data_IF_844281653742
#
_entry.id   IF_844281653742
#
_cell.length_a   1.000
_cell.length_b   1.000
_cell.length_c   1.000
_cell.angle_alpha   90.00
_cell.angle_beta   90.00
_cell.angle_gamma   90.00
#
_symmetry.space_group_name_H-M   'P 1'
#
loop_
_entity.id
_entity.type
_entity.pdbx_description
1 polymer ?
#
# COMPACT_ATOMS: atom_id res chain seq x y z
N UNK A 1 24.79 2.31 0.87
CA UNK A 1 24.39 1.14 0.03
C UNK A 1 24.56 -0.18 0.50
N UNK A 2 23.67 -1.12 0.41
CA UNK A 2 23.90 -2.40 1.63
C UNK A 2 24.87 -2.96 0.23
N UNK A 3 26.19 -2.97 -0.13
CA UNK A 3 27.05 -3.64 -0.54
C UNK A 3 26.99 -4.96 -0.41
N UNK A 4 27.05 -5.16 0.77
CA UNK A 4 27.67 -6.69 1.05
C UNK A 4 26.65 -7.69 0.47
N UNK A 5 25.45 -7.42 -0.35
CA UNK A 5 24.46 -8.70 -0.52
C UNK A 5 24.76 -8.97 -2.26
N UNK A 6 24.61 -7.19 -2.87
CA UNK A 6 25.20 -7.28 -3.94
C UNK A 6 26.66 -8.04 -4.83
N UNK A 7 27.20 -7.51 -3.61
CA UNK A 7 28.97 -7.78 -3.60
C UNK A 7 28.72 -9.59 -3.45
N UNK A 8 27.81 -9.91 -3.02
CA UNK A 8 27.73 -11.52 -2.53
C UNK A 8 27.64 -11.92 -4.13
N UNK A 9 26.60 -11.66 -4.36
CA UNK A 9 25.92 -12.34 -6.05
C UNK A 9 26.88 -11.93 -7.07
N UNK A 10 27.87 -10.53 -7.03
CA UNK A 10 29.04 -10.68 -7.70
C UNK A 10 29.82 -11.92 -7.51
N UNK A 11 30.30 -11.92 -6.34
CA UNK A 11 31.70 -12.89 -5.94
C UNK A 11 31.11 -14.51 -6.69
N UNK A 12 29.70 -14.76 -5.79
CA UNK A 12 29.30 -16.20 -6.25
C UNK A 12 29.10 -16.45 -7.69
N UNK A 13 28.85 -15.31 -8.40
CA UNK A 13 28.65 -15.38 -10.32
C UNK A 13 30.45 -15.51 -10.77
N UNK A 14 31.13 -14.86 -10.26
CA UNK A 14 32.09 -15.23 -10.27
C UNK A 14 33.23 -16.52 -9.97
N UNK A 15 33.05 -17.08 -9.18
CA UNK A 15 33.21 -18.28 -8.20
C UNK A 15 32.57 -19.74 -9.41
N UNK A 16 31.32 -19.09 -9.72
CA UNK A 16 30.39 -20.16 -10.33
C UNK A 16 30.81 -19.89 -11.92
N UNK A 17 30.82 -19.39 -12.45
CA UNK A 17 31.52 -18.69 -13.39
C UNK A 17 30.01 -18.89 -14.78
N UNK A 18 29.15 -18.16 -14.26
CA UNK A 18 27.72 -17.84 -13.87
C UNK A 18 26.60 -17.25 -13.92
N UNK A 19 25.90 -16.41 -14.86
CA UNK A 19 25.07 -15.25 -14.57
C UNK A 19 24.16 -15.37 -13.16
N UNK A 20 23.98 -14.84 -12.29
CA UNK A 20 23.16 -14.81 -10.59
C UNK A 20 22.34 -13.62 -10.50
N UNK A 21 21.15 -14.16 -10.49
CA UNK A 21 20.15 -13.26 -9.65
C UNK A 21 19.94 -13.62 -7.88
N UNK A 22 20.04 -13.09 -6.87
CA UNK A 22 19.63 -13.11 -5.96
C UNK A 22 18.26 -12.75 -5.78
N UNK A 23 17.23 -13.28 -5.45
CA UNK A 23 15.74 -12.87 -5.01
C UNK A 23 15.47 -13.48 -3.71
N UNK A 24 14.25 -12.93 -2.89
CA UNK A 24 13.53 -12.72 -1.86
C UNK A 24 12.56 -14.21 -1.83
N UNK A 25 12.02 -14.91 -1.28
CA UNK A 25 11.13 -15.66 -0.86
C UNK A 25 9.89 -15.56 -2.35
N UNK A 26 10.06 -14.28 -2.26
CA UNK A 26 8.37 -13.85 -3.16
C UNK A 26 9.30 -13.53 -4.78
N UNK A 27 10.33 -13.73 -4.74
CA UNK A 27 10.76 -13.81 -6.22
C UNK A 27 11.40 -12.09 -6.32
N UNK A 28 11.04 -11.26 -5.25
CA UNK A 28 11.62 -9.77 -6.01
C UNK A 28 13.24 -10.04 -6.14
N UNK A 29 13.51 -9.01 -6.71
CA UNK A 29 15.81 -8.93 -6.72
C UNK A 29 16.02 -8.23 -6.05
N UNK A 30 16.92 -9.13 -5.24
CA UNK A 30 18.00 -8.32 -4.42
C UNK A 30 18.85 -7.85 -5.01
N UNK A 31 19.68 -8.53 -5.55
CA UNK A 31 20.46 -7.97 -6.21
C UNK A 31 21.12 -9.20 -7.58
N UNK A 32 21.98 -8.57 -8.68
CA UNK A 32 22.10 -9.38 -10.07
C UNK A 32 23.51 -9.22 -10.58
N UNK A 33 23.97 -10.63 -10.94
CA UNK A 33 25.39 -10.49 -11.51
C UNK A 33 24.94 -10.65 -13.01
N UNK A 34 25.71 -9.94 -13.95
CA UNK A 34 26.04 -10.68 -15.29
C UNK A 34 27.24 -11.44 -15.45
N UNK A 35 27.32 -12.17 -16.16
CA UNK A 35 28.22 -12.87 -16.09
C UNK A 35 28.14 -14.10 -17.54
N UNK A 36 29.20 -13.37 -19.01
CA UNK A 36 28.95 -13.83 -20.26
C UNK A 36 27.94 -13.22 -20.82
N UNK A 37 27.30 -13.18 -21.88
CA UNK A 37 26.50 -13.13 -22.70
C UNK A 37 25.14 -14.41 -22.87
N UNK A 38 24.89 -15.05 -21.66
CA UNK A 38 23.52 -15.73 -21.88
C UNK A 38 22.67 -14.80 -20.77
N UNK A 39 21.77 -15.08 -21.93
CA UNK A 39 20.23 -14.23 -21.36
C UNK A 39 19.29 -14.80 -21.84
N UNK A 40 18.01 -14.99 -20.84
CA UNK A 40 17.26 -15.72 -21.63
C UNK A 40 15.98 -15.00 -20.50
N UNK A 41 14.99 -14.90 -21.09
CA UNK A 41 14.02 -13.98 -21.24
C UNK A 41 13.22 -13.98 -19.42
N UNK A 42 13.57 -14.93 -19.19
CA UNK A 42 12.74 -14.98 -17.21
C UNK A 42 13.72 -13.99 -16.41
N UNK A 43 15.41 -14.12 -16.55
CA UNK A 43 16.15 -13.05 -15.98
C UNK A 43 16.21 -11.78 -16.43
N UNK A 44 15.84 -11.90 -17.66
CA UNK A 44 15.77 -10.31 -18.68
C UNK A 44 14.39 -9.66 -18.02
N UNK A 45 13.08 -10.44 -17.86
CA UNK A 45 11.95 -9.99 -17.34
C UNK A 45 11.96 -9.53 -15.50
N UNK A 46 12.74 -10.50 -14.96
CA UNK A 46 12.90 -10.17 -13.64
C UNK A 46 14.02 -9.53 -13.31
N UNK A 47 14.88 -8.74 -14.01
CA UNK A 47 15.72 -7.61 -13.66
C UNK A 47 15.02 -6.12 -14.24
N UNK A 48 14.33 -6.43 -15.63
CA UNK A 48 13.90 -4.98 -15.75
C UNK A 48 12.96 -4.72 -14.68
N UNK A 49 11.95 -5.68 -14.31
CA UNK A 49 10.63 -5.51 -13.66
C UNK A 49 10.87 -5.77 -11.85
N UNK A 50 12.46 -6.22 -11.73
CA UNK A 50 13.10 -6.42 -10.37
C UNK A 50 11.77 -7.02 -9.47
N UNK A 51 10.98 -8.52 -10.00
CA UNK A 51 10.45 -9.24 -9.88
C UNK A 51 10.21 -10.49 -10.81
N UNK A 52 10.23 -11.68 -10.50
CA UNK A 52 9.03 -12.79 -11.48
C UNK A 52 7.70 -12.66 -11.56
N UNK A 53 7.17 -12.83 -12.79
CA UNK A 53 6.10 -13.59 -12.71
C UNK A 53 5.22 -14.82 -11.69
N UNK A 54 4.22 -14.45 -11.27
CA UNK A 54 3.79 -15.38 -10.95
C UNK A 54 3.33 -17.05 -11.51
N UNK A 55 3.40 -16.48 -12.72
CA UNK A 55 3.73 -17.86 -13.68
C UNK A 55 5.05 -18.70 -13.26
N UNK A 56 5.94 -17.83 -13.54
CA UNK A 56 7.03 -18.37 -13.21
C UNK A 56 7.71 -18.59 -11.93
N UNK A 57 7.30 -17.92 -10.60
CA UNK A 57 6.76 -18.33 -9.58
C UNK A 57 6.87 -19.76 -9.03
N UNK A 58 5.31 -19.79 -9.88
CA UNK A 58 4.35 -21.42 -9.49
C UNK A 58 5.43 -22.41 -10.22
N UNK A 59 5.80 -22.22 -11.50
CA UNK A 59 6.39 -22.77 -12.43
C UNK A 59 7.82 -23.60 -11.46
N UNK A 60 9.17 -23.04 -10.88
CA UNK A 60 9.65 -23.17 -9.96
C UNK A 60 9.73 -23.67 -8.96
N UNK A 61 8.59 -23.01 -8.07
CA UNK A 61 8.05 -23.84 -6.88
C UNK A 61 7.97 -25.53 -6.93
N UNK A 62 7.06 -25.90 -8.14
CA UNK A 62 6.95 -27.43 -8.33
C UNK A 62 8.21 -27.81 -8.10
N UNK A 63 9.51 -27.63 -8.46
CA UNK A 63 10.81 -28.14 -8.13
C UNK A 63 10.79 -28.37 -6.44
N UNK A 64 10.08 -28.21 -5.57
CA UNK A 64 10.18 -28.32 -4.23
C UNK A 64 11.38 -27.23 -4.12
N UNK A 65 11.52 -26.00 -4.69
CA UNK A 65 13.12 -25.40 -3.72
C UNK A 65 12.39 -24.38 -2.41
N UNK A 66 11.11 -24.21 -2.09
CA UNK A 66 10.28 -23.82 -1.09
C UNK A 66 10.54 -24.55 0.20
N UNK A 67 10.89 -25.96 0.34
CA UNK A 67 11.09 -26.90 1.71
C UNK A 67 12.57 -27.52 0.82
N UNK A 68 13.01 -26.70 -0.32
CA UNK A 68 14.63 -27.59 0.05
C UNK A 68 15.61 -26.80 0.94
N UNK A 69 16.72 -27.83 1.03
CA UNK A 69 17.42 -27.39 2.59
C UNK A 69 18.81 -27.64 2.00
N UNK A 70 19.06 -27.75 0.73
CA UNK A 70 20.25 -27.89 -0.06
C UNK A 70 20.17 -27.29 -1.90
N UNK A 71 20.98 -27.67 -2.59
CA UNK A 71 20.83 -27.22 -4.12
C UNK A 71 19.75 -28.03 -4.71
N UNK A 72 19.01 -27.31 -5.96
CA UNK A 72 18.24 -27.36 -6.50
C UNK A 72 18.48 -27.31 -7.90
N UNK A 73 18.32 -28.66 -8.82
CA UNK A 73 18.59 -28.38 -10.57
C UNK A 73 16.95 -27.49 -10.88
N UNK A 74 16.90 -26.92 -11.43
CA UNK A 74 15.65 -26.89 -12.91
C UNK A 74 15.95 -26.52 -13.91
N UNK A 75 15.51 -27.94 -14.44
CA UNK A 75 15.31 -28.31 -15.87
C UNK A 75 15.33 -27.10 -17.27
N UNK A 76 16.17 -27.43 -18.38
CA UNK A 76 15.92 -26.74 -19.32
C UNK A 76 14.67 -26.47 -19.77
N UNK A 77 13.69 -26.02 -20.68
CA UNK A 77 12.63 -26.08 -21.58
C UNK A 77 12.66 -24.79 -22.64
N UNK A 78 13.65 -25.57 -23.93
CA UNK A 78 13.81 -24.77 -24.85
C UNK A 78 12.80 -24.58 -25.84
N UNK A 79 11.76 -25.06 -25.69
CA UNK A 79 10.70 -24.76 -26.58
C UNK A 79 10.09 -23.78 -26.16
N UNK A 80 10.01 -23.44 -24.73
CA UNK A 80 9.40 -22.42 -24.02
C UNK A 80 10.44 -21.15 -23.85
N UNK A 81 11.59 -21.42 -24.24
CA UNK A 81 12.92 -20.58 -24.20
C UNK A 81 13.93 -19.87 -22.93
N UNK A 82 13.38 -21.49 -22.09
CA UNK A 82 13.76 -21.35 -20.78
C UNK A 82 15.57 -22.18 -20.42
N UNK A 83 15.95 -21.87 -20.22
CA UNK A 83 17.36 -21.90 -19.79
C UNK A 83 17.35 -22.97 -18.75
N UNK A 84 18.16 -24.07 -18.20
CA UNK A 84 18.56 -24.82 -17.05
C UNK A 84 19.05 -23.71 -15.96
N UNK A 85 19.02 -24.17 -14.81
CA UNK A 85 18.87 -23.15 -13.62
C UNK A 85 19.43 -24.10 -12.60
N UNK A 86 20.44 -23.79 -11.89
CA UNK A 86 20.89 -23.64 -10.57
C UNK A 86 20.25 -22.65 -9.63
N UNK A 87 19.06 -23.44 -8.31
CA UNK A 87 19.17 -22.97 -7.33
C UNK A 87 19.59 -23.36 -6.14
N UNK A 88 19.84 -21.99 -5.37
CA UNK A 88 20.48 -22.61 -3.80
C UNK A 88 19.87 -22.10 -3.62
N UNK A 89 19.27 -22.16 -2.36
CA UNK A 89 18.51 -21.76 -0.97
C UNK A 89 19.00 -20.74 -0.20
N UNK A 90 18.89 -19.51 -0.05
CA UNK A 90 19.53 -18.67 1.11
C UNK A 90 18.94 -18.87 2.35
N UNK A 91 19.46 -19.55 3.28
CA UNK A 91 18.65 -20.29 4.68
C UNK A 91 19.16 -19.08 5.84
N UNK A 92 18.75 -19.00 7.10
CA UNK A 92 19.42 -18.78 8.00
C UNK A 92 18.34 -19.13 9.30
N UNK A 93 18.75 -20.03 10.07
CA UNK A 93 18.17 -20.98 11.16
C UNK A 93 17.07 -21.57 10.84
N UNK A 94 16.82 -22.62 9.69
CA UNK A 94 15.99 -23.37 9.02
C UNK A 94 15.28 -22.64 8.14
N UNK A 95 15.04 -21.34 8.08
CA UNK A 95 14.04 -20.42 7.34
C UNK A 95 14.89 -19.99 6.13
N UNK A 96 14.29 -20.21 5.00
CA UNK A 96 14.30 -19.70 3.74
C UNK A 96 14.15 -18.13 3.68
N UNK A 97 15.04 -17.64 3.21
CA UNK A 97 14.93 -16.13 3.05
C UNK A 97 14.54 -15.69 1.65
N UNK A 98 15.60 -16.38 0.36
CA UNK A 98 15.56 -16.08 -0.77
C UNK A 98 16.07 -17.19 -1.41
N UNK A 99 16.48 -17.04 -2.38
CA UNK A 99 16.98 -18.25 -3.53
C UNK A 99 18.46 -16.88 -4.83
N UNK A 100 19.96 -17.94 -4.62
CA UNK A 100 20.65 -17.65 -5.05
C UNK A 100 20.24 -18.57 -6.21
N UNK A 101 20.28 -18.03 -7.76
CA UNK A 101 19.85 -18.48 -9.11
C UNK A 101 20.75 -18.27 -10.35
N UNK A 102 21.35 -19.29 -10.61
CA UNK A 102 22.71 -19.53 -11.57
C UNK A 102 21.89 -20.23 -12.97
N UNK A 103 21.80 -19.52 -14.09
CA UNK A 103 22.22 -19.97 -15.45
C UNK A 103 22.99 -20.99 -15.31
N UNK A 104 22.45 -22.74 -15.62
CA UNK A 104 23.29 -23.90 -16.05
C UNK A 104 22.82 -24.67 -16.94
N UNK A 105 22.94 -24.19 -17.93
CA UNK A 105 21.86 -25.03 -19.05
C UNK A 105 22.62 -26.21 -19.48
N UNK A 106 23.73 -26.15 -19.55
CA UNK A 106 24.76 -27.19 -19.56
C UNK A 106 25.07 -28.35 -18.00
N UNK A 107 24.61 -27.67 -16.96
CA UNK A 107 24.93 -28.56 -16.02
C UNK A 107 26.74 -28.42 -15.72
N UNK A 108 26.86 -27.10 -16.12
CA UNK A 108 28.23 -27.06 -15.91
C UNK A 108 29.04 -27.17 -14.28
N UNK A 109 28.19 -26.46 -13.33
CA UNK A 109 27.94 -26.10 -12.33
C UNK A 109 28.43 -27.60 -10.90
N UNK A 110 29.70 -27.96 -11.24
CA UNK A 110 29.47 -29.18 -10.27
C UNK A 110 29.57 -29.31 -8.79
N UNK A 111 29.33 -30.53 -7.78
CA UNK A 111 29.20 -30.42 -6.37
C UNK A 111 30.28 -29.44 -5.79
N UNK A 112 31.50 -29.56 -6.00
CA UNK A 112 32.82 -29.31 -5.54
C UNK A 112 32.67 -27.95 -5.67
N UNK A 113 31.81 -26.70 -6.43
CA UNK A 113 31.73 -25.58 -6.50
C UNK A 113 30.81 -25.25 -6.42
N UNK A 114 29.50 -26.00 -5.80
CA UNK A 114 28.07 -26.10 -5.00
C UNK A 114 28.73 -25.83 -3.79
N UNK A 115 29.60 -26.55 -3.47
CA UNK A 115 30.20 -26.61 -2.02
C UNK A 115 30.87 -25.04 -1.81
N UNK A 116 31.40 -25.00 -2.43
CA UNK A 116 32.46 -23.18 -1.96
C UNK A 116 31.23 -22.38 -2.22
N UNK A 117 30.41 -22.42 -2.97
CA UNK A 117 29.64 -21.34 -2.87
C UNK A 117 28.27 -21.52 -1.14
N UNK A 118 28.23 -22.12 -0.79
CA UNK A 118 27.77 -22.67 0.40
C UNK A 118 27.67 -21.23 1.32
N UNK A 119 28.89 -21.19 1.86
CA UNK A 119 29.54 -19.65 2.65
C UNK A 119 28.74 -18.71 2.48
N UNK A 120 28.98 -18.28 0.92
CA UNK A 120 28.45 -16.95 0.44
C UNK A 120 26.86 -17.14 0.66
N UNK A 121 26.03 -18.46 0.24
CA UNK A 121 24.53 -18.50 0.66
C UNK A 121 24.65 -18.23 1.82
N UNK A 122 25.36 -18.79 2.98
CA UNK A 122 24.64 -18.60 4.11
C UNK A 122 24.76 -17.24 5.07
N UNK A 123 25.96 -16.61 4.61
CA UNK A 123 26.49 -15.10 4.75
C UNK A 123 25.18 -14.16 3.84
N UNK A 124 24.46 -14.53 2.83
CA UNK A 124 23.15 -13.78 2.01
C UNK A 124 22.24 -14.17 3.10
N UNK A 125 22.01 -15.56 3.82
CA UNK A 125 20.59 -15.40 4.43
C UNK A 125 21.07 -14.69 5.86
N UNK A 126 22.08 -15.03 6.31
CA UNK A 126 22.01 -14.19 7.83
C UNK A 126 21.65 -12.32 7.43
N UNK A 127 22.90 -11.97 6.11
CA UNK A 127 22.22 -10.49 5.99
C UNK A 127 20.79 -10.14 5.81
N UNK A 128 20.30 -10.78 4.93
CA UNK A 128 19.04 -11.06 4.63
C UNK A 128 17.68 -11.34 6.24
N UNK A 129 17.92 -12.39 6.94
CA UNK A 129 17.57 -12.31 8.16
C UNK A 129 17.41 -11.36 8.97
N UNK A 130 18.47 -10.70 9.41
CA UNK A 130 19.34 -9.77 9.80
C UNK A 130 17.81 -7.99 9.18
N UNK A 131 18.45 -7.77 8.01
CA UNK A 131 17.41 -6.85 7.43
C UNK A 131 16.13 -7.56 7.39
N UNK A 132 14.94 -8.49 7.54
CA UNK A 132 13.68 -8.72 7.59
C UNK A 132 13.78 -8.21 9.31
N UNK A 133 14.05 -9.17 9.95
CA UNK A 133 13.51 -8.67 11.37
C UNK A 133 14.24 -7.25 12.08
N UNK A 134 14.81 -6.50 11.29
CA UNK A 134 15.43 -4.56 11.37
C UNK A 134 13.92 -4.20 10.85
N UNK A 135 13.42 -4.57 9.76
CA UNK A 135 12.12 -4.11 9.35
C UNK A 135 10.81 -4.23 10.11
N UNK A 136 11.03 -6.07 10.59
CA UNK A 136 9.91 -5.54 11.53
C UNK A 136 9.88 -5.12 12.61
N UNK A 137 11.07 -4.90 13.27
CA UNK A 137 11.23 -4.31 14.52
C UNK A 137 10.83 -2.68 14.69
N UNK A 138 11.19 -1.96 13.30
CA UNK A 138 10.62 -0.80 12.80
C UNK A 138 9.11 -0.69 12.50
N UNK A 139 9.08 -1.77 11.93
CA UNK A 139 7.32 -1.81 12.01
C UNK A 139 6.15 -1.71 13.21
N UNK A 140 6.97 -2.48 14.10
CA UNK A 140 6.64 -2.67 15.59
C UNK A 140 6.50 -1.32 16.53
N UNK A 141 7.76 -0.68 16.17
CA UNK A 141 8.23 0.90 16.53
C UNK A 141 6.87 1.94 15.90
N UNK A 142 6.65 1.01 14.84
CA UNK A 142 5.60 2.34 13.90
C UNK A 142 4.53 2.08 14.71
N UNK A 143 3.90 1.13 14.87
CA UNK A 143 2.61 0.43 15.82
C UNK A 143 2.90 1.18 17.03
N UNK A 144 3.79 1.35 17.83
CA UNK A 144 3.83 1.78 18.85
C UNK A 144 3.59 3.70 18.96
N UNK A 145 3.95 4.50 18.00
CA UNK A 145 4.07 5.29 17.17
C UNK A 145 2.18 5.55 17.33
N UNK A 146 1.72 4.72 17.05
CA UNK A 146 0.43 4.54 16.74
C UNK A 146 -0.51 4.62 17.75
N UNK A 147 -0.27 4.05 19.06
CA UNK A 147 -0.89 3.79 20.15
C UNK A 147 -1.16 4.95 20.54
N UNK A 148 -2.67 4.76 21.67
CA UNK A 148 -3.24 5.72 22.78
C UNK A 148 -2.68 6.08 23.78
N UNK A 149 -1.44 5.58 23.68
CA UNK A 149 -0.92 5.93 25.15
C UNK A 149 0.47 6.76 24.45
N UNK A 150 0.33 7.71 25.78
CA UNK A 150 1.29 9.01 25.09
C UNK A 150 2.93 8.78 25.33
N UNK A 151 2.85 8.15 26.76
CA UNK A 151 4.08 7.26 26.99
C UNK A 151 4.95 6.67 26.15
N UNK A 152 4.08 5.73 25.76
CA UNK A 152 4.56 4.28 24.47
C UNK A 152 5.16 5.47 23.26
N UNK A 153 4.58 6.36 22.59
CA UNK A 153 4.76 7.27 21.44
C UNK A 153 5.77 7.91 21.81
N UNK A 154 5.90 8.17 22.49
CA UNK A 154 6.98 8.95 23.13
C UNK A 154 8.46 8.01 23.06
N UNK A 155 8.69 7.35 23.74
CA UNK A 155 9.60 6.28 23.81
C UNK A 155 10.15 5.62 21.86
N UNK A 156 8.82 5.10 21.80
CA UNK A 156 8.98 4.51 20.41
C UNK A 156 9.49 6.40 19.10
N UNK A 157 8.80 6.90 19.65
CA UNK A 157 9.88 8.40 18.67
C UNK A 157 10.91 8.60 18.66
N UNK A 158 11.60 8.41 20.29
CA UNK A 158 12.84 8.49 20.34
C UNK A 158 13.69 7.51 20.07
N UNK A 159 13.47 5.95 19.68
CA UNK A 159 14.23 4.76 19.38
C UNK A 159 14.10 5.23 17.81
N UNK A 160 13.20 5.57 17.37
CA UNK A 160 12.86 5.51 15.95
C UNK A 160 13.92 7.03 15.76
N UNK A 161 13.72 8.00 15.93
CA UNK A 161 14.89 8.72 15.56
C UNK A 161 16.51 8.24 16.21
N UNK A 162 16.67 7.91 17.05
CA UNK A 162 18.19 7.41 17.29
C UNK A 162 18.46 5.84 16.24
N UNK A 163 17.25 5.81 15.45
CA UNK A 163 17.78 4.59 14.49
C UNK A 163 18.30 5.43 13.36
N UNK A 164 17.06 6.36 12.89
CA UNK A 164 17.55 7.61 11.73
C UNK A 164 16.82 7.02 10.48
N UNK A 165 15.74 6.05 10.14
CA UNK A 165 15.44 5.62 9.62
C UNK A 165 14.52 6.48 8.55
N UNK A 166 14.18 6.95 9.63
CA UNK A 166 13.27 8.50 8.43
C UNK A 166 13.75 9.77 9.07
N UNK A 167 13.61 10.93 7.82
CA UNK A 167 13.99 12.04 8.62
C UNK A 167 12.70 12.95 7.86
N UNK A 168 12.73 14.01 8.78
CA UNK A 168 11.58 15.14 8.80
C UNK A 168 11.69 16.68 7.66
N UNK A 169 11.05 16.46 6.74
CA UNK A 169 9.49 16.40 7.06
C UNK A 169 8.65 15.42 6.76
N UNK A 170 7.98 14.64 7.21
CA UNK A 170 7.45 12.95 6.79
C UNK A 170 6.14 13.29 6.28
N UNK A 171 5.46 12.10 5.82
CA UNK A 171 4.02 12.19 5.68
C UNK A 171 3.76 10.80 5.88
N UNK A 172 2.39 10.64 6.17
CA UNK A 172 1.56 9.25 6.78
C UNK A 172 0.44 8.85 5.63
N UNK A 173 0.36 7.97 5.30
CA UNK A 173 -0.42 7.16 4.43
C UNK A 173 -0.77 6.44 4.88
N UNK A 174 -2.15 6.06 4.69
CA UNK A 174 -3.57 4.98 4.88
C UNK A 174 -3.90 4.36 3.82
N UNK A 175 -3.76 2.92 3.31
CA UNK A 175 -4.75 2.08 2.79
C UNK A 175 -5.51 1.31 3.17
N UNK A 176 -6.54 1.59 2.55
CA UNK A 176 -7.47 0.47 3.27
C UNK A 176 -8.52 -0.40 1.84
N UNK A 177 -8.32 -1.76 2.10
CA UNK A 177 -8.63 -2.85 1.13
C UNK A 177 -9.94 -3.22 1.35
N UNK A 178 -10.52 -3.25 0.40
CA UNK A 178 -12.37 -3.18 0.43
C UNK A 178 -12.41 -5.14 0.04
N UNK A 179 -11.79 -6.03 1.47
CA UNK A 179 -11.64 -7.21 1.64
C UNK A 179 -11.51 -8.04 2.93
N UNK A 180 -11.36 -9.27 3.39
CA UNK A 180 -11.05 -9.79 4.61
C UNK A 180 -10.10 -9.23 5.18
N UNK A 181 -10.32 -8.50 5.22
CA UNK A 181 -8.50 -8.20 6.63
C UNK A 181 -7.68 -7.89 5.76
N UNK A 182 -6.88 -7.14 6.21
CA UNK A 182 -5.19 -6.36 5.89
C UNK A 182 -4.69 -7.41 5.27
N UNK A 183 -4.19 -7.62 3.95
CA UNK A 183 -3.35 -8.42 2.98
C UNK A 183 -2.07 -7.97 3.73
N UNK A 184 -0.71 -9.13 3.69
CA UNK A 184 0.42 -8.96 4.62
C UNK A 184 0.85 -8.12 3.23
N UNK A 185 1.55 -6.93 3.43
CA UNK A 185 2.17 -5.79 2.67
C UNK A 185 3.41 -6.30 3.04
N UNK A 186 4.37 -6.94 1.93
CA UNK A 186 6.02 -7.43 2.12
C UNK A 186 6.52 -6.08 1.97
N UNK A 187 6.92 -5.71 3.99
CA UNK A 187 8.16 -4.47 3.59
C UNK A 187 8.93 -4.52 2.54
N UNK A 188 9.61 -5.56 2.07
CA UNK A 188 10.89 -5.66 1.21
C UNK A 188 10.42 -5.19 -0.36
N UNK A 189 9.59 -5.07 -0.60
CA UNK A 189 8.92 -4.87 -1.62
C UNK A 189 8.88 -3.00 -1.75
N UNK A 190 8.62 -2.94 -0.78
CA UNK A 190 8.49 -1.12 -0.29
C UNK A 190 10.42 -0.26 -0.35
N UNK A 191 10.63 0.99 -0.38
CA UNK A 191 12.41 1.53 -0.23
C UNK A 191 12.32 1.65 0.83
N UNK A 192 13.59 1.68 1.25
CA UNK A 192 14.05 1.42 2.93
C UNK A 192 13.38 2.71 3.85
N UNK A 193 13.58 3.62 3.01
CA UNK A 193 12.89 4.62 4.01
C UNK A 193 11.50 4.84 3.79
N UNK A 194 10.85 3.57 3.47
CA UNK A 194 9.24 3.49 3.92
C UNK A 194 8.91 2.88 5.05
N UNK A 195 8.87 3.07 6.43
CA UNK A 195 8.24 2.20 7.46
C UNK A 195 6.68 2.01 7.22
N UNK A 196 5.97 0.52 7.29
CA UNK A 196 5.00 0.25 7.38
C UNK A 196 4.72 -0.85 8.54
N UNK A 197 3.38 -0.76 8.68
CA UNK A 197 2.86 -1.48 9.93
C UNK A 197 1.12 -1.12 9.42
N UNK A 198 0.77 -2.53 9.86
CA UNK A 198 -0.57 -2.99 9.90
C UNK A 198 -1.25 -2.37 11.73
N UNK A 199 -2.36 -1.52 10.98
CA UNK A 199 -2.88 -1.16 12.71
C UNK A 199 -4.48 -0.45 12.29
N UNK A 200 -5.53 -1.18 13.55
CA UNK A 200 -6.59 -1.17 13.32
C UNK A 200 -7.62 -1.24 12.00
N UNK A 201 -6.58 -2.58 11.34
CA UNK A 201 -7.29 -2.97 10.05
C UNK A 201 -6.70 -2.53 9.03
N UNK A 202 -6.24 -1.27 9.06
CA UNK A 202 -5.31 -0.77 7.77
C UNK A 202 -3.76 -0.78 7.65
N UNK A 203 -3.40 -0.20 6.33
CA UNK A 203 -1.91 -0.52 6.28
C UNK A 203 -1.54 0.79 6.35
N UNK A 204 -0.64 1.16 7.62
CA UNK A 204 0.12 2.11 7.74
C UNK A 204 1.12 2.44 7.52
N UNK A 205 1.51 3.51 5.97
CA UNK A 205 2.82 4.07 5.98
C UNK A 205 3.28 4.71 6.49
N UNK A 206 4.52 5.18 7.17
CA UNK A 206 5.24 6.74 7.41
C UNK A 206 6.57 6.40 6.05
N UNK A 207 6.66 7.63 5.26
CA UNK A 207 7.62 8.11 4.56
C UNK A 207 8.57 9.58 4.63
N UNK A 208 9.07 10.03 4.18
CA UNK A 208 9.67 11.68 3.76
C UNK A 208 8.65 12.33 2.97
N UNK A 209 8.65 13.40 3.24
CA UNK A 209 7.24 14.33 2.22
C UNK A 209 7.61 14.47 0.99
N UNK A 210 9.18 14.63 1.02
CA UNK A 210 9.88 14.54 -0.40
C UNK A 210 8.73 14.14 -1.71
N UNK A 211 8.14 12.82 -1.40
CA UNK A 211 7.63 12.06 -2.46
C UNK A 211 6.95 11.02 -2.08
N UNK A 212 5.98 11.48 -1.45
CA UNK A 212 4.69 10.81 -0.57
C UNK A 212 3.84 9.18 -1.33
N UNK A 213 3.37 10.46 -2.56
CA UNK A 213 2.58 9.83 -3.64
C UNK A 213 3.18 8.45 -4.23
N UNK A 214 4.14 8.18 -4.36
CA UNK A 214 5.04 7.49 -4.80
C UNK A 214 5.16 6.11 -3.85
N UNK A 215 5.10 6.46 -2.95
CA UNK A 215 5.25 5.52 -1.51
C UNK A 215 3.99 4.89 -1.99
N UNK A 216 2.85 5.54 -1.48
CA UNK A 216 1.79 5.07 -1.67
C UNK A 216 1.45 4.19 -2.90
N UNK A 217 1.38 4.74 -4.42
CA UNK A 217 1.46 3.82 -5.34
C UNK A 217 2.36 2.84 -5.37
N UNK A 218 2.96 2.92 -4.93
CA UNK A 218 3.62 1.11 -4.83
C UNK A 218 2.97 0.67 -3.59
N UNK A 219 2.96 0.81 -2.22
CA UNK A 219 2.19 -0.19 -2.07
C UNK A 219 0.75 -0.66 -2.24
N UNK A 220 0.12 0.54 -3.04
CA UNK A 220 -1.23 -0.18 -3.81
C UNK A 220 -0.85 -0.91 -4.50
N UNK A 221 0.21 -1.00 -5.60
CA UNK A 221 0.68 -2.25 -6.49
C UNK A 221 0.61 -3.48 -5.63
N UNK A 222 1.57 -3.63 -4.63
CA UNK A 222 2.19 -4.52 -4.05
C UNK A 222 0.91 -5.07 -3.43
N UNK A 223 -0.23 -4.25 -2.52
CA UNK A 223 -1.23 -4.82 -2.40
C UNK A 223 -1.89 -5.70 -3.66
N UNK A 224 -2.49 -5.20 -4.37
CA UNK A 224 -2.86 -5.63 -5.72
C UNK A 224 -2.62 -6.57 -6.44
N UNK A 225 -1.64 -6.56 -6.39
CA UNK A 225 -0.81 -8.00 -6.87
C UNK A 225 -1.29 -9.10 -6.46
N UNK A 226 -1.56 -9.24 -4.93
CA UNK A 226 -2.05 -10.11 -4.32
C UNK A 226 -3.79 -10.59 -4.33
N UNK A 227 -4.37 -9.26 -4.36
CA UNK A 227 -5.97 -8.89 -4.52
C UNK A 227 -5.96 -8.14 -5.32
N UNK A 228 -7.32 -8.93 -6.19
CA UNK A 228 -7.68 -7.77 -7.41
C UNK A 228 -8.96 -6.81 -6.53
N UNK A 229 -9.17 -6.55 -5.10
CA UNK A 229 -9.98 -5.45 -4.52
C UNK A 229 -9.34 -4.33 -4.75
N UNK A 230 -9.89 -3.60 -5.23
CA UNK A 230 -9.49 -1.84 -5.12
C UNK A 230 -8.74 -1.45 -3.53
N UNK A 231 -7.85 -0.60 -3.61
CA UNK A 231 -7.04 0.03 -2.47
C UNK A 231 -7.41 1.02 -2.71
N UNK A 232 -8.12 1.99 -1.39
CA UNK A 232 -8.02 3.40 -1.52
C UNK A 232 -7.38 3.66 -0.39
N UNK A 233 -6.48 4.96 -0.85
CA UNK A 233 -5.72 5.68 0.14
C UNK A 233 -5.81 6.90 0.62
N UNK A 234 -5.73 7.26 1.86
CA UNK A 234 -5.71 8.68 2.48
C UNK A 234 -4.12 9.25 2.19
N UNK A 235 -3.32 10.31 2.24
CA UNK A 235 -2.61 11.11 2.45
C UNK A 235 -2.47 12.42 3.98
N UNK A 236 -1.85 12.39 4.24
CA UNK A 236 -1.95 13.57 5.48
C UNK A 236 -0.13 13.93 5.05
N UNK A 237 0.28 15.41 5.06
CA UNK A 237 1.47 15.80 4.78
C UNK A 237 1.79 17.48 4.89
N UNK A 238 2.59 18.12 5.71
CA UNK A 238 3.78 17.42 6.25
C UNK A 238 3.65 16.77 7.62
N UNK A 239 4.39 16.20 8.41
CA UNK A 239 4.14 15.78 9.77
C UNK A 239 6.00 16.16 10.47
N UNK A 240 6.13 17.63 10.75
CA UNK A 240 7.61 17.92 11.41
C UNK A 240 8.13 17.11 12.18
N UNK A 241 7.64 16.27 12.98
CA UNK A 241 8.51 15.05 13.80
C UNK A 241 7.40 14.12 13.88
N UNK A 242 7.82 12.76 14.61
CA UNK A 242 7.66 11.58 14.48
C UNK A 242 6.96 11.84 15.73
N UNK A 243 6.54 12.62 16.21
CA UNK A 243 5.45 13.28 17.66
C UNK A 243 3.91 13.23 16.71
N UNK A 244 4.10 14.14 15.54
CA UNK A 244 3.01 14.04 14.76
C UNK A 244 2.34 13.02 14.16
N UNK A 245 3.07 11.87 14.12
CA UNK A 245 2.86 10.65 12.76
C UNK A 245 1.49 10.03 13.64
N UNK A 246 1.12 9.98 14.75
CA UNK A 246 0.06 9.63 15.37
C UNK A 246 -0.92 10.46 14.53
N UNK A 247 -1.37 11.93 15.10
CA UNK A 247 -2.11 12.62 14.23
C UNK A 247 -2.18 12.79 13.14
N UNK A 248 -1.20 12.06 12.14
CA UNK A 248 -1.30 12.24 10.91
C UNK A 248 -1.55 11.05 10.10
N UNK A 249 -1.48 10.07 10.89
CA UNK A 249 -2.40 8.96 10.69
C UNK A 249 -3.73 8.85 10.79
N UNK A 250 -4.46 9.39 11.96
CA UNK A 250 -5.82 9.73 12.20
C UNK A 250 -6.41 10.73 10.66
N UNK A 251 -5.61 11.42 10.82
CA UNK A 251 -6.27 12.39 9.57
C UNK A 251 -6.33 11.40 8.17
N UNK A 252 -5.03 10.91 8.35
CA UNK A 252 -4.85 10.18 6.47
C UNK A 252 -5.93 8.81 6.58
N UNK A 253 -6.35 8.66 7.66
CA UNK A 253 -7.52 7.49 7.95
C UNK A 253 -8.92 7.78 7.36
N UNK A 254 -8.83 9.35 7.76
CA UNK A 254 -10.29 10.35 7.63
C UNK A 254 -10.05 10.20 6.04
N UNK A 255 -9.15 10.49 5.03
CA UNK A 255 -8.88 10.83 3.75
C UNK A 255 -9.27 9.48 3.29
N UNK A 256 -8.37 8.29 3.54
CA UNK A 256 -8.99 6.83 3.00
C UNK A 256 -10.16 6.51 2.73
N UNK A 257 -10.84 6.75 4.14
CA UNK A 257 -12.36 6.82 4.36
C UNK A 257 -13.56 7.20 3.10
N UNK A 258 -13.09 8.38 3.16
CA UNK A 258 -13.58 9.23 1.91
C UNK A 258 -13.28 8.96 0.20
N UNK A 259 -12.00 8.28 0.26
CA UNK A 259 -11.64 8.24 -1.20
C UNK A 259 -12.22 7.02 -2.04
N UNK A 260 -12.48 7.28 -3.07
CA UNK A 260 -13.26 6.12 -3.71
C UNK A 260 -12.20 5.18 -4.02
N UNK A 261 -12.29 3.50 -4.67
CA UNK A 261 -11.56 2.50 -4.57
C UNK A 261 -10.65 3.31 -5.69
N UNK A 262 -9.54 2.60 -5.63
CA UNK A 262 -8.36 2.80 -6.26
C UNK A 262 -7.57 3.80 -6.33
N UNK A 263 -8.48 5.39 -5.27
CA UNK A 263 -7.97 6.84 -5.21
C UNK A 263 -7.31 7.09 -4.39
N UNK A 264 -6.16 7.90 -4.25
CA UNK A 264 -5.48 8.52 -3.26
C UNK A 264 -6.73 9.97 -2.98
N UNK A 265 -6.69 10.26 -1.53
CA UNK A 265 -6.84 11.57 -1.42
C UNK A 265 -6.38 12.33 -0.26
N UNK A 266 -6.07 13.49 -0.29
CA UNK A 266 -5.04 14.26 0.47
C UNK A 266 -6.01 14.88 1.23
N UNK A 267 -5.52 14.77 2.80
CA UNK A 267 -6.33 15.56 3.66
C UNK A 267 -6.72 17.15 3.75
N UNK A 268 -5.90 17.45 3.04
CA UNK A 268 -5.99 18.82 3.01
C UNK A 268 -6.74 19.11 1.57
N UNK A 269 -7.79 18.30 0.74
CA UNK A 269 -8.52 18.45 -0.22
C UNK A 269 -9.94 18.37 0.38
N UNK A 270 -9.81 17.44 1.07
CA UNK A 270 -11.30 17.06 2.11
C UNK A 270 -12.38 18.02 2.32
N UNK A 271 -11.98 19.46 2.85
CA UNK A 271 -12.74 20.26 2.97
C UNK A 271 -13.92 19.93 4.03
N UNK A 272 -15.47 20.38 4.45
CA UNK A 272 -16.02 19.98 5.44
C UNK A 272 -15.89 18.23 5.53
N UNK A 273 -15.79 17.61 5.06
CA UNK A 273 -15.21 15.81 5.72
C UNK A 273 -14.34 15.92 6.31
N UNK A 274 -13.36 16.81 6.62
CA UNK A 274 -12.39 16.64 7.58
C UNK A 274 -13.03 16.48 9.46
N UNK A 275 -14.44 17.04 9.66
CA UNK A 275 -15.47 17.27 10.82
C UNK A 275 -15.70 15.60 10.95
N UNK A 276 -14.92 14.28 9.89
CA UNK A 276 -15.44 13.19 10.57
C UNK A 276 -14.09 12.73 11.26
N UNK A 277 -13.05 13.31 11.47
CA UNK A 277 -12.24 13.53 12.86
C UNK A 277 -12.72 13.80 14.16
N UNK A 278 -13.10 14.92 13.90
CA UNK A 278 -13.58 15.88 14.75
C UNK A 278 -14.48 15.36 15.95
N UNK A 279 -15.27 14.26 15.57
CA UNK A 279 -16.72 13.54 16.28
C UNK A 279 -16.80 12.38 15.75
N UNK A 280 -17.45 11.27 16.30
CA UNK A 280 -18.10 9.63 15.85
C UNK A 280 -18.51 9.90 14.86
N UNK A 281 -19.33 9.38 14.33
CA UNK A 281 -19.91 8.62 13.33
C UNK A 281 -21.36 8.84 13.51
N UNK A 282 -22.06 8.57 15.19
CA UNK A 282 -23.31 8.70 15.59
C UNK A 282 -23.19 10.26 16.33
N UNK A 283 -22.46 11.02 16.85
CA UNK A 283 -23.07 12.17 17.14
C UNK A 283 -22.35 12.87 16.14
N UNK A 284 -22.29 12.86 14.61
CA UNK A 284 -21.83 13.50 13.40
C UNK A 284 -23.56 13.20 12.91
N UNK A 285 -24.02 12.02 12.86
CA UNK A 285 -25.66 11.72 12.48
C UNK A 285 -26.39 12.39 13.14
N UNK A 286 -26.23 11.96 14.40
CA UNK A 286 -27.28 13.04 15.56
C UNK A 286 -27.30 14.54 15.21
N UNK A 287 -25.99 14.91 14.98
CA UNK A 287 -25.83 16.33 14.72
C UNK A 287 -26.61 17.35 13.37
N UNK A 288 -26.63 15.91 12.37
CA UNK A 288 -26.98 16.63 10.69
C UNK A 288 -27.58 15.79 10.37
N UNK A 289 -28.69 14.55 10.68
CA UNK A 289 -29.70 13.85 10.31
C UNK A 289 -30.91 14.36 11.28
N UNK A 290 -31.23 15.31 10.43
CA UNK A 290 -32.88 15.01 11.06
C UNK A 290 -33.70 14.42 10.43
N UNK A 291 -35.26 14.24 10.98
CA UNK A 291 -36.25 13.01 10.77
C UNK A 291 -36.56 13.64 8.91
N UNK A 292 -36.29 14.84 8.54
CA UNK A 292 -36.87 15.70 7.29
C UNK A 292 -35.58 15.24 6.15
N UNK A 293 -34.26 14.88 7.14
CA UNK A 293 -33.35 14.89 6.22
C UNK A 293 -33.29 12.72 5.70
N UNK A 294 -33.51 12.61 6.76
CA UNK A 294 -33.85 11.17 6.69
C UNK A 294 -34.95 10.56 5.81
N UNK A 295 -35.83 11.30 5.58
CA UNK A 295 -37.26 11.24 4.88
C UNK A 295 -36.41 11.64 3.29
N UNK A 296 -35.88 12.68 3.08
CA UNK A 296 -35.10 12.89 1.85
C UNK A 296 -34.13 11.56 1.41
N UNK A 297 -32.97 11.13 2.17
CA UNK A 297 -32.18 9.95 2.02
C UNK A 297 -33.02 8.75 1.58
N UNK A 298 -34.32 8.26 1.81
CA UNK A 298 -35.20 7.35 1.15
C UNK A 298 -35.66 7.83 -0.59
N UNK A 299 -35.18 9.08 -1.16
CA UNK A 299 -35.39 9.34 -2.48
C UNK A 299 -34.14 9.40 -2.93
N UNK A 300 -33.36 8.40 -3.93
CA UNK A 300 -32.05 8.52 -3.81
C UNK A 300 -32.27 9.86 -5.14
N UNK A 301 -33.04 10.01 -6.38
CA UNK A 301 -33.08 10.71 -7.22
C UNK A 301 -33.08 12.39 -6.85
N UNK A 302 -33.64 12.51 -5.39
CA UNK A 302 -34.07 13.95 -4.69
C UNK A 302 -32.83 14.28 -4.43
N UNK A 303 -32.47 13.78 -3.61
CA UNK A 303 -31.24 13.32 -2.31
C UNK A 303 -29.85 13.90 -3.77
N UNK A 304 -30.13 13.14 -4.62
CA UNK A 304 -28.93 13.86 -5.63
C UNK A 304 -29.10 15.03 -6.24
N UNK A 305 -30.27 14.99 -6.11
CA UNK A 305 -30.98 16.50 -7.57
C UNK A 305 -30.28 17.72 -5.86
N UNK A 306 -30.78 17.78 -4.52
CA UNK A 306 -30.73 18.64 -3.79
C UNK A 306 -28.90 18.65 -3.34
N UNK A 307 -27.97 17.38 -3.55
CA UNK A 307 -26.47 17.56 -3.63
C UNK A 307 -25.96 18.13 -4.42
N UNK A 308 -26.41 18.26 -5.69
CA UNK A 308 -26.00 19.03 -7.33
C UNK A 308 -26.41 20.11 -6.79
N UNK A 309 -27.12 20.66 -6.65
CA UNK A 309 -27.74 21.90 -6.44
C UNK A 309 -26.97 22.83 -5.58
N UNK A 310 -26.91 22.06 -4.13
CA UNK A 310 -25.93 22.85 -3.51
C UNK A 310 -24.19 22.62 -3.73
N UNK A 311 -23.84 22.10 -4.39
CA UNK A 311 -22.38 21.90 -5.01
C UNK A 311 -22.40 22.84 -6.53
N UNK A 312 -23.12 23.02 -6.87
CA UNK A 312 -23.49 24.69 -7.98
C UNK A 312 -24.01 25.95 -7.39
N UNK A 313 -23.70 25.73 -5.83
CA UNK A 313 -24.07 26.97 -5.06
C UNK A 313 -25.37 27.48 -5.03
N UNK A 314 -26.51 26.69 -5.34
CA UNK A 314 -27.88 26.83 -5.44
C UNK A 314 -28.20 27.19 -6.66
N UNK A 315 -27.48 27.14 -8.00
CA UNK A 315 -27.92 27.97 -9.15
C UNK A 315 -28.55 26.91 -10.38
N UNK A 316 -29.89 27.11 -10.58
CA UNK A 316 -31.07 26.61 -10.23
C UNK A 316 -31.16 25.99 -12.31
N UNK A 317 -29.91 26.61 -12.96
CA UNK A 317 -29.25 27.06 -14.25
C UNK A 317 -28.76 25.78 -14.82
N UNK A 318 -27.44 26.24 -13.74
CA UNK A 318 -26.47 24.98 -13.90
C UNK A 318 -26.90 23.70 -13.17
N UNK A 319 -27.16 23.49 -12.13
CA UNK A 319 -28.30 22.81 -12.08
C UNK A 319 -29.31 21.38 -12.95
N UNK A 320 -30.22 22.39 -13.42
CA UNK A 320 -30.68 21.99 -14.69
C UNK A 320 -30.08 21.46 -15.67
N UNK A 321 -29.14 22.19 -16.14
CA UNK A 321 -27.91 21.84 -17.50
C UNK A 321 -27.71 20.55 -17.13
N UNK A 322 -26.90 20.44 -15.77
CA UNK A 322 -26.00 19.25 -15.42
C UNK A 322 -26.85 18.20 -14.81
N UNK A 323 -28.21 18.04 -14.75
CA UNK A 323 -28.81 16.92 -15.30
C UNK A 323 -30.09 16.56 -15.97
N UNK A 324 -29.86 17.26 -17.27
CA UNK A 324 -30.07 17.47 -18.72
C UNK A 324 -32.08 17.66 -18.33
N UNK A 325 -32.16 18.17 -17.41
CA UNK A 325 -33.87 18.56 -16.92
C UNK A 325 -34.81 19.97 -17.44
N UNK A 326 -35.62 20.31 -17.89
CA UNK A 326 -36.41 21.86 -18.01
C UNK A 326 -36.29 22.39 -16.58
N UNK A 327 -36.31 23.42 -16.23
CA UNK A 327 -35.77 24.68 -15.37
C UNK A 327 -37.05 24.06 -14.19
N UNK A 328 -38.34 23.78 -14.87
CA UNK A 328 -39.44 23.87 -13.91
C UNK A 328 -39.52 22.57 -13.29
N UNK A 329 -38.70 21.66 -14.37
CA UNK A 329 -38.69 20.03 -13.49
C UNK A 329 -37.78 20.45 -12.00
N UNK A 330 -37.13 20.99 -11.95
CA UNK A 330 -36.11 21.42 -11.37
C UNK A 330 -36.72 21.88 -10.14
N UNK A 331 -37.84 22.66 -10.73
CA UNK A 331 -38.01 23.75 -9.21
C UNK A 331 -38.94 22.92 -8.92
N UNK A 332 -39.97 21.80 -9.06
CA UNK A 332 -40.89 20.91 -8.50
C UNK A 332 -40.19 19.96 -7.61
N UNK A 333 -38.86 19.59 -8.10
CA UNK A 333 -37.90 18.38 -7.57
C UNK A 333 -37.43 19.67 -5.84
N UNK A 334 -36.84 20.30 -6.15
CA UNK A 334 -36.57 21.31 -4.94
C UNK A 334 -37.90 21.72 -4.08
N UNK A 335 -39.02 22.19 -4.38
CA UNK A 335 -39.94 22.27 -3.65
C UNK A 335 -40.41 20.90 -3.01
N UNK A 336 -40.44 19.69 -3.61
CA UNK A 336 -40.83 18.59 -3.35
C UNK A 336 -39.58 18.41 -1.73
N UNK A 337 -38.14 18.54 -2.24
CA UNK A 337 -37.13 18.70 -1.19
C UNK A 337 -36.94 19.53 0.06
N UNK A 338 -37.74 20.74 -0.01
CA UNK A 338 -38.27 21.56 1.13
C UNK A 338 -39.10 20.93 1.73
N UNK A 339 -40.33 20.50 1.49
CA UNK A 339 -41.29 19.77 1.49
C UNK A 339 -40.99 19.01 2.61
N UNK A 340 -39.97 17.45 2.22
CA UNK A 340 -40.02 16.61 2.63
C UNK A 340 -38.60 16.71 3.93
N UNK A 341 -37.53 17.68 3.97
CA UNK A 341 -37.15 18.11 4.51
C UNK A 341 -37.63 19.24 6.04
N UNK A 342 -38.27 19.89 5.14
CA UNK A 342 -38.26 20.90 6.13
C UNK A 342 -37.54 22.64 5.82
N UNK A 343 -36.81 22.19 5.73
CA UNK A 343 -36.00 23.02 5.19
C UNK A 343 -35.84 23.67 4.38
N UNK A 344 -35.75 25.28 4.15
CA UNK A 344 -36.14 26.27 3.42
C UNK A 344 -34.45 26.73 2.11
N UNK A 345 -34.47 26.33 1.33
CA UNK A 345 -33.47 26.31 0.50
C UNK A 345 -33.33 27.39 -0.01
N UNK A 346 -33.69 28.56 0.28
CA UNK A 346 -33.62 30.10 -0.09
C UNK A 346 -32.89 30.94 1.51
N UNK A 347 -32.66 29.82 1.89
CA UNK A 347 -31.64 30.67 3.41
C UNK A 347 -30.18 29.89 3.41
N UNK A 348 -29.17 30.51 3.85
CA UNK A 348 -27.84 29.95 3.50
C UNK A 348 -27.58 28.88 4.77
N UNK A 349 -28.72 29.31 5.98
CA UNK A 349 -28.25 28.12 7.05
C UNK A 349 -28.78 26.94 7.14
N UNK A 350 -29.81 27.14 5.87
CA UNK A 350 -30.94 25.53 6.16
C UNK A 350 -29.92 25.14 4.77
N UNK A 351 -29.52 25.83 3.56
CA UNK A 351 -28.55 24.83 2.78
C UNK A 351 -27.20 24.41 3.24
N UNK A 352 -26.48 24.92 4.02
CA UNK A 352 -25.59 25.06 5.04
C UNK A 352 -25.78 23.39 5.27
N UNK A 353 -27.17 23.36 6.46
CA UNK A 353 -27.33 22.10 7.29
C UNK A 353 -27.50 20.93 6.16
N UNK A 354 -28.30 21.14 5.20
CA UNK A 354 -28.38 19.95 4.11
C UNK A 354 -27.50 19.41 3.49
N UNK A 355 -26.44 20.62 3.11
CA UNK A 355 -25.31 19.88 2.49
C UNK A 355 -24.24 19.27 3.26
N UNK A 356 -23.75 19.80 4.80
CA UNK A 356 -23.47 19.30 5.17
C UNK A 356 -23.68 17.65 5.65
N UNK A 357 -25.44 17.43 6.05
CA UNK A 357 -25.53 15.93 6.01
C UNK A 357 -25.86 15.35 4.41
N UNK A 358 -25.81 15.93 3.60
CA UNK A 358 -26.02 14.99 1.73
C UNK A 358 -24.07 15.02 1.88
N UNK A 359 -23.35 15.86 2.57
CA UNK A 359 -21.77 15.82 2.20
C UNK A 359 -21.11 14.52 3.41
N UNK A 360 -21.67 14.49 4.60
CA UNK A 360 -21.05 13.47 5.75
C UNK A 360 -21.61 11.76 5.36
N UNK A 361 -22.98 12.03 5.59
CA UNK A 361 -23.55 10.60 5.72
C UNK A 361 -23.02 9.87 4.51
N UNK A 362 -22.52 10.10 3.83
CA UNK A 362 -22.30 8.63 2.62
C UNK A 362 -20.91 8.11 3.29
N UNK A 363 -20.32 8.86 4.33
CA UNK A 363 -19.15 8.05 4.62
C UNK A 363 -19.61 8.04 6.32
N UNK A 364 -20.43 7.85 6.57
CA UNK A 364 -21.03 7.36 8.30
C UNK A 364 -20.78 5.60 8.16
N UNK A 365 -19.77 4.80 8.79
CA UNK A 365 -19.99 3.35 9.25
C UNK A 365 -20.99 3.18 10.09
N UNK A 366 -22.20 2.76 9.16
CA UNK A 366 -23.25 2.19 9.93
C UNK A 366 -22.65 0.81 11.06
N UNK A 367 -22.83 0.82 12.19
CA UNK A 367 -22.70 -0.23 12.83
C UNK A 367 -23.67 -1.35 12.81
#
# INVERSE_FOLDING_TARGET
MPRDLQDLVEEAADLLGAPATLEDRDFHLVGYAAHGDTIDPVRLDSILHRRATDAVRLRFEKHGIARATGPVRIPADHDAGLLGRLCLPVRWNNVTYGYLWLLDDDERIGAAQIAQAAPLCERAGLLMARQARERDDLGWKLADLLSAQADVRAQAADELAEHGALTAPLAVAVLHSAGPGPQPLNPWLLPRAILTTVWEGDHVLVTTAASPLAAVDRARRVLQDRSPAPVAAGLYTPCDSLAEVREGWLRARVAARVAAPGETRDWSSLGALRLLRCAGDEALAQATLTPGIESLLRHPDLAATARLFLDHAGSVQTTAAALGIHRQTLYHRLHRIEALTGLTLSTGQDRLTLHLALTLSPHFNTS
#
